data_IF_506059126939
#
_entry.id   IF_506059126939
#
_cell.length_a   1.000
_cell.length_b   1.000
_cell.length_c   1.000
_cell.angle_alpha   90.00
_cell.angle_beta   90.00
_cell.angle_gamma   90.00
#
_symmetry.space_group_name_H-M   'P 1'
#
loop_
_entity.id
_entity.type
_entity.pdbx_description
1 polymer ?
#
# COMPACT_ATOMS: atom_id res chain seq x y z
N UNK A 1 16.26 9.85 -4.58
CA UNK A 1 14.42 9.35 -3.77
C UNK A 1 14.03 9.05 -4.94
N UNK A 2 12.49 8.34 -4.76
CA UNK A 2 12.00 8.18 -5.81
C UNK A 2 10.28 8.53 -4.93
N UNK A 3 9.53 8.72 -5.72
CA UNK A 3 8.38 9.30 -4.96
C UNK A 3 7.46 8.78 -6.40
N UNK A 4 6.46 7.79 -5.76
CA UNK A 4 5.03 7.47 -5.91
C UNK A 4 3.82 8.45 -5.47
N UNK A 5 2.55 8.06 -6.10
CA UNK A 5 1.49 8.17 -5.14
C UNK A 5 0.16 7.55 -5.32
N UNK A 6 -0.36 7.37 -4.39
CA UNK A 6 -1.68 7.02 -4.76
C UNK A 6 -2.89 7.90 -4.08
N UNK A 7 -3.40 8.09 -5.12
CA UNK A 7 -4.25 9.38 -4.89
C UNK A 7 -5.93 9.23 -4.32
N UNK A 8 -5.56 9.14 -2.95
CA UNK A 8 -6.83 8.28 -2.12
C UNK A 8 -8.25 9.38 -1.60
N UNK A 9 -7.86 10.63 -2.47
CA UNK A 9 -8.41 11.79 -2.01
C UNK A 9 -9.31 11.84 -3.28
N UNK A 10 -8.95 10.98 -4.50
CA UNK A 10 -9.56 11.01 -6.01
C UNK A 10 -10.19 9.64 -6.37
N UNK A 11 -10.28 8.78 -5.03
CA UNK A 11 -10.94 7.56 -5.45
C UNK A 11 -12.11 7.39 -5.75
N UNK A 12 -13.70 8.25 -5.56
CA UNK A 12 -14.30 8.66 -5.89
C UNK A 12 -14.37 8.91 -7.57
N UNK A 13 -13.93 10.15 -7.73
CA UNK A 13 -13.48 10.26 -9.40
C UNK A 13 -13.07 8.86 -10.31
N UNK A 14 -12.20 8.33 -9.90
CA UNK A 14 -12.18 7.11 -10.51
C UNK A 14 -13.19 5.70 -10.68
N UNK A 15 -14.14 6.01 -9.24
CA UNK A 15 -15.13 4.80 -9.02
C UNK A 15 -16.12 5.48 -10.10
N UNK A 16 -16.57 6.72 -10.12
CA UNK A 16 -17.69 7.03 -11.09
C UNK A 16 -17.49 7.42 -12.53
N UNK A 17 -15.81 7.34 -12.60
CA UNK A 17 -15.40 7.53 -14.57
C UNK A 17 -14.73 9.02 -15.03
N UNK A 18 -15.09 9.85 -14.07
CA UNK A 18 -14.16 10.93 -14.20
C UNK A 18 -12.94 11.27 -14.42
N UNK A 19 -11.69 10.39 -14.08
CA UNK A 19 -10.80 10.03 -13.96
C UNK A 19 -10.87 8.64 -14.26
N UNK A 20 -9.54 8.12 -15.25
CA UNK A 20 -8.83 6.84 -15.43
C UNK A 20 -7.40 6.76 -15.00
N UNK A 21 -7.40 5.33 -14.93
CA UNK A 21 -5.54 5.65 -14.90
C UNK A 21 -4.21 6.09 -15.79
N UNK A 22 -4.79 6.45 -16.96
CA UNK A 22 -3.89 7.26 -18.36
C UNK A 22 -3.35 8.69 -17.74
N UNK A 23 -4.87 9.44 -17.52
CA UNK A 23 -5.04 10.40 -16.72
C UNK A 23 -4.30 10.68 -15.29
N UNK A 24 -4.61 9.75 -14.72
CA UNK A 24 -3.51 10.10 -13.18
C UNK A 24 -2.48 10.04 -13.37
N UNK A 25 -2.22 8.92 -14.22
CA UNK A 25 -0.53 9.06 -14.86
C UNK A 25 0.32 10.26 -15.64
N UNK A 26 -0.52 10.83 -16.12
CA UNK A 26 -0.03 12.53 -16.93
C UNK A 26 -0.22 12.91 -15.94
N UNK A 27 -1.03 13.18 -14.62
CA UNK A 27 -1.36 14.56 -13.75
C UNK A 27 -0.11 14.00 -12.76
N UNK A 28 -0.08 12.58 -12.74
CA UNK A 28 1.45 12.13 -11.67
C UNK A 28 2.39 12.86 -11.93
N UNK A 29 2.61 12.60 -13.12
CA UNK A 29 4.21 13.34 -13.87
C UNK A 29 4.25 15.10 -13.41
N UNK A 30 2.82 15.24 -14.29
CA UNK A 30 2.87 16.75 -14.35
C UNK A 30 2.97 17.56 -12.70
N UNK A 31 2.62 16.76 -11.61
CA UNK A 31 2.91 17.41 -10.46
C UNK A 31 4.37 16.85 -9.94
N UNK A 32 5.24 15.91 -10.53
CA UNK A 32 6.86 16.13 -10.36
C UNK A 32 6.77 14.49 -9.71
N UNK A 33 6.07 13.66 -9.57
CA UNK A 33 6.06 12.55 -8.91
C UNK A 33 7.01 11.41 -10.57
N UNK A 34 8.06 10.36 -9.95
CA UNK A 34 8.99 9.72 -10.48
C UNK A 34 7.66 8.44 -10.59
N UNK A 35 7.06 7.96 -10.20
CA UNK A 35 5.87 6.66 -10.98
C UNK A 35 4.55 7.31 -10.07
N UNK A 36 3.92 6.22 -10.35
CA UNK A 36 2.54 6.65 -9.62
C UNK A 36 1.72 5.28 -9.03
N UNK A 37 0.83 4.97 -8.08
CA UNK A 37 0.39 3.36 -7.81
C UNK A 37 -1.31 4.15 -7.76
N UNK A 38 -1.77 3.09 -7.82
CA UNK A 38 -3.31 2.65 -7.78
C UNK A 38 -4.31 1.51 -7.63
N UNK A 39 -5.30 1.87 -6.91
CA UNK A 39 -6.05 0.63 -6.33
C UNK A 39 -6.58 -0.29 -7.56
N UNK A 40 -6.55 -2.02 -6.94
CA UNK A 40 -7.05 -2.99 -8.05
C UNK A 40 -8.46 -2.38 -8.45
N UNK A 41 -8.99 -1.57 -8.08
CA UNK A 41 -10.51 -1.18 -7.83
C UNK A 41 -10.46 0.11 -8.82
N UNK A 42 -9.78 0.24 -9.28
CA UNK A 42 -9.60 1.14 -10.78
C UNK A 42 -9.97 0.58 -11.99
N UNK A 43 -9.35 -1.05 -12.00
CA UNK A 43 -9.46 -1.12 -13.43
C UNK A 43 -10.70 -1.84 -13.66
N UNK A 44 -11.32 -0.82 -14.48
CA UNK A 44 -12.85 -0.91 -14.99
C UNK A 44 -12.93 -2.48 -15.81
N UNK A 45 -12.21 -2.98 -16.34
CA UNK A 45 -12.30 -4.37 -17.47
C UNK A 45 -10.97 -5.03 -17.66
N UNK A 46 -11.34 -6.22 -17.68
CA UNK A 46 -10.05 -7.29 -18.09
C UNK A 46 -10.26 -7.97 -19.29
N UNK A 47 -10.68 -6.98 -20.31
CA UNK A 47 -10.51 -7.54 -22.19
C UNK A 47 -9.13 -7.26 -22.44
N UNK A 48 -8.23 -7.83 -23.37
CA UNK A 48 -6.94 -7.27 -23.38
C UNK A 48 -7.18 -6.51 -24.14
N UNK A 49 -8.21 -5.68 -25.27
CA UNK A 49 -8.70 -4.51 -26.05
C UNK A 49 -7.98 -3.46 -24.85
N UNK A 50 -8.66 -3.58 -23.42
CA UNK A 50 -8.62 -2.00 -22.35
C UNK A 50 -7.06 -2.39 -21.73
N UNK A 51 -6.71 -3.49 -21.80
CA UNK A 51 -5.74 -3.73 -20.84
C UNK A 51 -4.38 -3.07 -21.48
N UNK A 52 -4.51 -3.52 -22.94
CA UNK A 52 -3.40 -2.68 -23.57
C UNK A 52 -3.67 -1.31 -24.25
N UNK A 53 -4.88 -0.78 -24.45
CA UNK A 53 -5.16 1.42 -24.25
C UNK A 53 -4.75 1.35 -23.21
N UNK A 54 -5.05 0.77 -21.85
CA UNK A 54 -4.62 1.28 -20.54
C UNK A 54 -3.08 1.54 -20.43
N UNK A 55 -2.85 0.22 -20.61
CA UNK A 55 -0.80 -0.04 -20.88
C UNK A 55 -0.14 1.04 -21.72
N UNK A 56 -0.87 1.22 -23.23
CA UNK A 56 -0.64 2.17 -23.74
C UNK A 56 -0.23 3.85 -23.16
N UNK A 57 -1.64 4.21 -22.44
CA UNK A 57 -1.66 5.56 -21.94
C UNK A 57 -0.58 5.27 -20.81
N UNK A 58 -0.39 4.49 -19.88
CA UNK A 58 0.64 4.07 -19.03
C UNK A 58 2.03 4.85 -19.13
N UNK A 59 2.80 3.42 -20.51
CA UNK A 59 3.98 3.85 -21.39
C UNK A 59 4.18 5.44 -21.90
N UNK A 60 2.66 5.48 -22.36
CA UNK A 60 3.17 7.33 -22.56
C UNK A 60 3.04 8.53 -21.53
N UNK A 61 2.57 8.16 -20.30
CA UNK A 61 2.82 8.86 -19.47
C UNK A 61 4.20 9.48 -19.02
N UNK A 62 4.81 8.28 -19.40
CA UNK A 62 6.52 8.96 -19.01
C UNK A 62 7.13 8.26 -17.49
N UNK A 63 6.28 7.87 -17.11
CA UNK A 63 6.63 6.99 -15.13
C UNK A 63 5.44 6.27 -15.45
N UNK A 64 6.46 5.27 -14.93
CA UNK A 64 5.99 4.20 -14.12
C UNK A 64 4.74 3.39 -13.21
N UNK A 65 3.83 2.65 -13.65
CA UNK A 65 2.64 2.54 -12.13
C UNK A 65 4.02 1.65 -11.50
N UNK A 66 4.60 1.50 -10.32
CA UNK A 66 5.21 1.59 -9.31
C UNK A 66 4.24 0.21 -8.23
N UNK A 67 2.92 0.25 -8.06
CA UNK A 67 2.22 -0.18 -7.41
C UNK A 67 1.03 -0.38 -7.31
N UNK A 68 0.86 -1.85 -7.30
CA UNK A 68 -1.29 -1.58 -7.32
C UNK A 68 -1.14 -2.03 -5.51
N UNK A 69 -2.42 -1.75 -5.34
CA UNK A 69 -3.12 -1.84 -4.08
C UNK A 69 -4.39 -3.24 -3.93
N UNK A 70 -4.20 -4.21 -3.37
CA UNK A 70 -5.32 -5.23 -3.71
C UNK A 70 -5.92 -5.13 -1.81
N UNK A 71 -6.81 -6.07 -1.90
CA UNK A 71 -7.77 -6.03 -0.81
C UNK A 71 -7.93 -7.37 -0.59
N UNK A 72 -7.10 -8.94 -0.47
CA UNK A 72 -7.48 -9.84 -0.22
C UNK A 72 -7.93 -10.27 1.71
N UNK A 73 -9.11 -10.74 1.86
CA UNK A 73 -9.25 -11.03 2.88
C UNK A 73 -9.43 -12.53 3.42
N UNK A 74 -8.38 -12.71 3.96
CA UNK A 74 -7.26 -14.63 4.12
C UNK A 74 -7.58 -14.83 4.88
N UNK A 75 -8.21 -13.82 6.73
CA UNK A 75 -8.65 -14.35 7.38
C UNK A 75 -10.24 -14.70 7.56
N UNK A 76 -11.05 -14.61 6.84
CA UNK A 76 -12.43 -14.88 6.32
C UNK A 76 -12.91 -16.20 6.90
N UNK A 77 -13.42 -16.26 8.19
CA UNK A 77 -14.10 -17.36 8.57
C UNK A 77 -14.39 -18.50 7.99
N UNK A 78 -15.26 -18.36 6.70
CA UNK A 78 -14.93 -19.53 5.30
C UNK A 78 -13.81 -19.73 4.52
N UNK A 79 -13.36 -20.93 5.10
CA UNK A 79 -12.67 -21.70 3.95
C UNK A 79 -12.40 -21.48 2.17
N UNK A 80 -13.92 -21.71 1.95
CA UNK A 80 -14.19 -21.33 0.33
C UNK A 80 -13.96 -19.81 0.38
N UNK A 81 -14.27 -19.31 1.10
CA UNK A 81 -13.65 -17.50 0.87
C UNK A 81 -12.35 -17.13 0.69
N UNK A 82 -12.01 -17.88 1.49
CA UNK A 82 -10.53 -17.78 1.82
C UNK A 82 -9.81 -18.45 0.22
N UNK A 83 -9.83 -19.01 -0.23
CA UNK A 83 -10.05 -20.03 -1.62
C UNK A 83 -10.05 -19.04 -2.73
N UNK A 84 -11.65 -18.54 -2.46
CA UNK A 84 -11.91 -16.93 -3.66
C UNK A 84 -10.89 -15.86 -3.41
N UNK A 85 -10.96 -15.59 -2.67
CA UNK A 85 -9.94 -14.42 -2.29
C UNK A 85 -8.29 -14.51 -2.99
N UNK A 86 -7.92 -16.35 -2.61
CA UNK A 86 -6.41 -15.95 -3.27
C UNK A 86 -7.08 -15.99 -4.67
N UNK A 87 -7.74 -16.56 -5.34
CA UNK A 87 -7.57 -16.43 -7.13
C UNK A 87 -8.08 -15.15 -7.42
N UNK A 88 -8.73 -14.10 -6.36
CA UNK A 88 -8.89 -12.51 -6.81
C UNK A 88 -7.59 -11.97 -6.85
N UNK A 89 -6.53 -12.45 -5.82
CA UNK A 89 -5.52 -11.86 -5.83
C UNK A 89 -4.11 -12.59 -6.89
N UNK A 90 -4.55 -14.26 -7.38
CA UNK A 90 -3.70 -14.20 -8.76
C UNK A 90 -4.12 -13.44 -9.69
N UNK A 91 -5.64 -12.58 -9.56
CA UNK A 91 -5.75 -11.85 -11.20
C UNK A 91 -5.09 -10.61 -11.02
N UNK A 92 -5.60 -10.17 -9.62
CA UNK A 92 -4.68 -8.80 -9.21
C UNK A 92 -3.30 -8.90 -9.81
N UNK A 93 -2.24 -9.85 -9.41
CA UNK A 93 -0.93 -10.61 -10.06
C UNK A 93 -0.87 -10.20 -11.24
N UNK A 94 -1.86 -10.72 -12.47
CA UNK A 94 -1.81 -11.00 -13.48
C UNK A 94 -2.21 -9.41 -13.89
N UNK A 95 -3.19 -8.69 -13.55
CA UNK A 95 -3.52 -7.46 -14.08
C UNK A 95 -2.21 -6.71 -14.03
N UNK A 96 -1.36 -6.84 -12.57
CA UNK A 96 -0.07 -5.55 -12.42
C UNK A 96 1.07 -5.65 -12.76
N UNK A 97 0.88 -7.25 -13.45
CA UNK A 97 2.21 -7.66 -14.19
C UNK A 97 1.87 -6.88 -15.77
N UNK A 98 0.73 -7.11 -16.16
CA UNK A 98 0.10 -6.82 -17.56
C UNK A 98 0.33 -5.08 -17.93
N UNK A 99 -0.39 -4.19 -16.49
CA UNK A 99 0.04 -2.89 -16.84
C UNK A 99 1.54 -2.35 -16.29
N UNK A 100 2.19 -3.11 -16.01
CA UNK A 100 3.54 -3.22 -15.67
C UNK A 100 3.48 -2.46 -14.43
N UNK A 101 3.52 -3.00 -14.07
CA UNK A 101 3.21 -2.63 -11.96
C UNK A 101 4.14 -3.88 -11.67
N UNK A 102 5.07 -3.09 -10.61
CA UNK A 102 6.65 -3.67 -10.08
C UNK A 102 5.80 -4.58 -8.69
N UNK A 103 5.14 -3.85 -8.21
CA UNK A 103 4.71 -3.99 -6.22
C UNK A 103 3.37 -4.41 -6.62
N UNK A 104 2.56 -5.17 -5.97
CA UNK A 104 1.43 -5.61 -5.53
C UNK A 104 1.07 -5.50 -4.26
N UNK A 105 0.58 -4.88 -3.47
CA UNK A 105 0.52 -4.32 -2.04
C UNK A 105 -0.83 -5.52 -1.56
N UNK A 106 -0.77 -6.36 -0.54
CA UNK A 106 -1.24 -7.35 0.06
C UNK A 106 -1.37 -7.22 1.62
N UNK A 107 -2.86 -7.43 2.37
CA UNK A 107 -3.17 -7.57 3.29
C UNK A 107 -3.19 -8.96 4.22
N UNK A 108 -3.32 -9.15 5.40
CA UNK A 108 -3.85 -10.36 6.31
C UNK A 108 -5.44 -10.58 5.59
N UNK A 109 -6.03 -9.66 5.94
CA UNK A 109 -7.61 -9.85 5.92
C UNK A 109 -8.21 -8.92 7.36
N UNK A 110 -9.90 -9.04 7.56
CA UNK A 110 -10.05 -8.50 8.29
C UNK A 110 -10.54 -9.20 9.53
N UNK A 111 -10.48 -8.31 10.74
CA UNK A 111 -10.71 -8.80 11.77
C UNK A 111 -12.31 -9.33 12.55
N UNK A 112 -12.28 -10.41 11.77
CA UNK A 112 -13.68 -10.86 11.99
C UNK A 112 -14.16 -11.21 13.63
N UNK A 113 -15.49 -10.91 14.21
CA UNK A 113 -16.04 -11.14 15.27
C UNK A 113 -15.59 -12.43 15.35
N UNK A 114 -15.27 -13.00 16.68
CA UNK A 114 -14.80 -14.36 17.00
C UNK A 114 -13.79 -15.01 16.54
N UNK A 115 -12.83 -14.38 15.45
CA UNK A 115 -11.99 -14.89 15.08
C UNK A 115 -10.43 -14.96 16.04
N UNK A 116 -10.05 -16.12 16.32
CA UNK A 116 -9.00 -16.60 16.89
C UNK A 116 -7.60 -16.12 17.05
N UNK A 117 -6.61 -15.62 17.53
CA UNK A 117 -5.50 -15.06 16.64
C UNK A 117 -4.81 -15.87 16.04
N UNK A 118 -4.31 -17.16 16.88
CA UNK A 118 -3.48 -18.05 16.16
C UNK A 118 -4.16 -18.88 15.42
N UNK A 119 -5.33 -18.58 14.95
CA UNK A 119 -6.43 -19.29 13.80
C UNK A 119 -5.99 -18.43 12.57
N UNK A 120 -6.21 -17.05 12.81
CA UNK A 120 -6.62 -15.75 11.94
C UNK A 120 -4.59 -16.05 11.68
N UNK A 121 -3.67 -15.88 12.03
CA UNK A 121 -2.30 -15.66 11.97
C UNK A 121 -2.00 -16.62 11.06
N UNK A 122 -2.33 -17.90 10.91
CA UNK A 122 -2.19 -19.34 10.09
C UNK A 122 -2.84 -19.22 9.19
N UNK A 123 -4.23 -18.81 9.18
CA UNK A 123 -5.06 -18.53 8.06
C UNK A 123 -4.53 -17.21 7.12
N UNK A 124 -3.97 -16.56 7.36
CA UNK A 124 -3.38 -15.09 6.71
C UNK A 124 -1.61 -15.73 6.13
N UNK A 125 -1.03 -16.53 7.03
CA UNK A 125 0.52 -16.91 6.47
C UNK A 125 0.20 -17.92 5.55
N UNK A 126 -0.73 -18.91 5.68
CA UNK A 126 -0.86 -19.98 4.73
C UNK A 126 -1.40 -19.34 3.18
N UNK A 127 -2.33 -18.64 3.40
CA UNK A 127 -2.21 -17.69 1.96
C UNK A 127 -1.52 -17.25 1.19
N UNK A 128 -0.55 -16.17 1.95
CA UNK A 128 0.32 -15.62 1.57
C UNK A 128 1.08 -16.36 1.48
N UNK A 129 1.70 -17.25 1.81
CA UNK A 129 2.72 -18.35 0.73
C UNK A 129 2.50 -19.06 0.03
N UNK A 130 1.08 -19.04 -0.46
CA UNK A 130 0.35 -19.63 -1.26
C UNK A 130 0.65 -18.76 -2.43
N UNK A 131 0.42 -17.41 -2.34
CA UNK A 131 0.30 -16.02 -3.61
C UNK A 131 1.54 -15.83 -3.67
N UNK A 132 2.82 -15.76 -2.56
CA UNK A 132 4.25 -15.97 -2.58
C UNK A 132 4.99 -16.27 -3.39
N UNK A 133 4.47 -17.97 -4.03
CA UNK A 133 4.51 -18.75 -5.32
C UNK A 133 3.68 -18.08 -7.07
N UNK A 134 2.58 -17.96 -6.45
CA UNK A 134 2.21 -17.21 -7.94
C UNK A 134 2.72 -16.09 -8.26
N UNK A 135 2.59 -15.26 -7.28
CA UNK A 135 3.72 -13.62 -7.70
C UNK A 135 4.92 -14.37 -8.39
N UNK A 136 5.95 -15.50 -8.12
CA UNK A 136 6.99 -15.52 -8.83
C UNK A 136 6.78 -15.67 -10.37
N UNK A 137 5.61 -16.48 -10.69
CA UNK A 137 4.98 -16.48 -12.12
C UNK A 137 4.86 -15.95 -13.01
N UNK A 138 4.13 -14.42 -12.36
CA UNK A 138 3.81 -13.65 -12.94
C UNK A 138 4.77 -12.48 -13.00
N UNK A 139 5.67 -12.31 -12.11
CA UNK A 139 7.11 -11.69 -12.11
C UNK A 139 7.08 -10.42 -10.97
N UNK A 140 5.79 -10.59 -10.08
CA UNK A 140 5.47 -9.22 -9.20
C UNK A 140 5.76 -9.27 -8.19
N UNK A 141 6.20 -8.39 -7.41
CA UNK A 141 6.82 -8.56 -6.07
C UNK A 141 5.32 -7.99 -4.81
N UNK A 142 5.06 -8.86 -3.90
CA UNK A 142 4.28 -8.88 -2.94
C UNK A 142 4.66 -8.16 -1.88
N UNK A 143 3.83 -7.35 -1.42
CA UNK A 143 4.54 -5.89 -0.05
C UNK A 143 3.49 -6.34 0.64
N UNK A 144 3.38 -6.50 1.94
CA UNK A 144 2.76 -7.01 3.10
C UNK A 144 2.69 -5.54 3.79
N UNK A 145 1.71 -5.21 4.18
CA UNK A 145 1.78 -3.74 4.68
C UNK A 145 0.81 -3.90 6.79
N UNK A 146 1.40 -3.10 7.17
CA UNK A 146 0.86 -2.94 8.28
C UNK A 146 -0.29 -1.67 8.27
N UNK A 147 -1.48 -2.49 8.40
CA UNK A 147 -2.88 -1.45 7.52
C UNK A 147 -3.74 -1.43 8.68
N UNK A 148 -4.53 -0.04 8.78
CA UNK A 148 -5.41 -0.24 9.86
C UNK A 148 -6.77 -0.67 9.06
N UNK A 149 -7.25 0.40 7.97
CA UNK A 149 -8.67 -0.31 7.74
C UNK A 149 -8.80 -0.26 6.45
N UNK A 150 -8.67 -0.79 5.14
CA UNK A 150 -9.24 -0.17 3.74
C UNK A 150 -10.91 -0.03 3.66
N UNK A 151 -11.98 0.98 3.07
CA UNK A 151 -12.80 1.91 2.68
C UNK A 151 -13.49 0.96 2.44
N UNK A 152 -13.10 -0.30 1.82
CA UNK A 152 -14.44 -1.40 1.32
C UNK A 152 -14.62 -2.30 2.30
N UNK A 153 -13.92 -2.66 3.66
CA UNK A 153 -13.49 -3.54 4.41
C UNK A 153 -14.53 -2.93 5.23
N UNK A 154 -15.50 -4.03 6.06
CA UNK A 154 -16.63 -3.95 7.22
C UNK A 154 -15.98 -3.52 8.43
N UNK A 155 -14.49 -4.68 8.59
CA UNK A 155 -13.64 -4.73 10.08
C UNK A 155 -12.52 -4.13 9.86
N UNK A 156 -11.72 -3.82 10.78
CA UNK A 156 -10.12 -3.34 10.50
C UNK A 156 -9.57 -4.24 10.04
N UNK A 157 -8.33 -4.20 9.56
CA UNK A 157 -7.31 -5.37 9.23
C UNK A 157 -6.76 -6.53 10.56
N UNK A 158 -6.92 -7.29 10.38
CA UNK A 158 -6.13 -8.30 12.01
C UNK A 158 -5.23 -8.20 12.24
N UNK A 159 -4.10 -7.19 11.36
CA UNK A 159 -2.72 -7.78 11.45
C UNK A 159 -2.83 -6.06 11.91
N UNK A 160 -3.79 -4.88 12.40
CA UNK A 160 -3.66 -3.84 12.36
C UNK A 160 -2.97 -3.68 14.06
N UNK A 161 -2.89 -4.35 14.94
CA UNK A 161 -1.81 -4.48 16.22
C UNK A 161 -0.52 -5.01 15.66
N UNK A 162 0.56 -4.33 16.05
CA UNK A 162 2.05 -4.31 15.89
C UNK A 162 2.28 -5.80 16.04
N UNK A 163 2.19 -6.43 16.98
CA UNK A 163 2.66 -7.69 17.62
C UNK A 163 1.88 -9.28 16.57
N UNK A 164 0.67 -9.03 16.08
CA UNK A 164 0.08 -9.51 14.97
C UNK A 164 0.92 -9.45 14.01
N UNK A 165 0.88 -7.78 13.47
CA UNK A 165 1.53 -7.50 11.89
C UNK A 165 2.72 -8.70 12.15
N UNK A 166 3.62 -8.49 12.71
CA UNK A 166 5.35 -9.39 13.10
C UNK A 166 4.65 -10.44 13.04
N UNK A 167 3.71 -11.13 13.99
CA UNK A 167 3.86 -12.72 13.45
C UNK A 167 3.47 -13.05 12.18
N UNK A 168 2.23 -12.17 11.29
CA UNK A 168 2.42 -13.06 10.26
C UNK A 168 3.32 -12.29 9.50
N UNK A 169 3.99 -11.22 9.61
CA UNK A 169 5.64 -11.20 8.76
C UNK A 169 6.53 -12.03 9.23
N UNK A 170 6.86 -12.66 10.50
CA UNK A 170 7.49 -13.37 10.68
C UNK A 170 7.12 -15.14 10.00
N UNK A 171 5.91 -15.24 9.51
CA UNK A 171 5.47 -16.62 9.47
C UNK A 171 5.57 -16.81 7.59
N UNK A 172 5.85 -15.36 6.79
CA UNK A 172 6.26 -15.07 5.60
C UNK A 172 7.41 -14.47 5.70
N UNK A 173 8.55 -14.51 5.91
CA UNK A 173 9.68 -13.41 6.02
C UNK A 173 10.69 -14.25 5.04
N UNK A 174 10.70 -15.56 4.74
CA UNK A 174 11.55 -16.71 3.94
C UNK A 174 10.23 -16.73 2.34
N UNK A 175 9.56 -16.34 2.54
CA UNK A 175 8.82 -16.34 1.06
C UNK A 175 8.99 -15.47 -0.18
N UNK A 176 9.86 -14.70 0.03
CA UNK A 176 10.16 -13.08 -0.92
C UNK A 176 8.94 -12.18 -0.64
N UNK A 177 8.63 -12.20 0.01
CA UNK A 177 7.11 -11.33 0.09
C UNK A 177 8.34 -10.27 1.09
N UNK A 178 7.67 -9.07 0.62
CA UNK A 178 8.73 -7.70 1.01
C UNK A 178 8.02 -6.92 1.84
N UNK A 179 8.12 -6.27 2.45
CA UNK A 179 7.30 -5.35 3.28
C UNK A 179 6.78 -3.57 2.69
N UNK A 180 5.50 -3.34 2.60
CA UNK A 180 5.65 -2.12 2.11
C UNK A 180 4.83 -1.39 3.61
N UNK A 181 5.72 -0.38 4.40
CA UNK A 181 5.65 0.11 5.52
C UNK A 181 4.76 1.41 5.84
N UNK A 182 3.77 1.53 6.24
CA UNK A 182 2.78 2.70 6.21
C UNK A 182 3.35 3.41 7.67
N UNK A 183 3.64 4.53 7.14
CA UNK A 183 4.25 5.17 8.75
C UNK A 183 3.15 6.08 9.74
N UNK A 184 1.89 5.99 8.34
CA UNK A 184 0.73 6.82 9.09
C UNK A 184 -0.11 5.64 9.79
N UNK A 185 -0.38 4.59 9.18
CA UNK A 185 -0.86 3.40 10.28
C UNK A 185 -0.50 2.85 11.36
N UNK A 186 0.93 3.07 11.50
CA UNK A 186 1.70 2.92 12.44
C UNK A 186 1.48 3.88 13.68
N UNK A 187 1.73 5.70 12.71
CA UNK A 187 1.40 6.32 13.86
C UNK A 187 -0.51 6.55 14.38
N UNK A 188 -1.16 5.52 13.63
CA UNK A 188 -2.38 5.47 14.10
C UNK A 188 -2.94 4.36 15.03
N UNK A 189 -2.14 3.45 15.22
CA UNK A 189 -1.80 2.31 16.28
C UNK A 189 -1.39 3.00 17.69
N UNK A 190 -0.28 4.07 17.26
CA UNK A 190 0.74 3.84 18.72
C UNK A 190 0.15 5.51 19.05
N UNK A 191 -0.42 5.43 20.54
CA UNK A 191 -0.72 6.84 21.54
C UNK A 191 0.61 7.37 21.38
N UNK A 192 1.79 6.76 21.94
CA UNK A 192 3.16 7.30 22.21
C UNK A 192 4.06 7.55 21.51
N UNK A 193 4.78 9.00 21.00
CA UNK A 193 5.62 8.45 20.02
C UNK A 193 7.12 7.80 19.97
N UNK A 194 6.89 7.55 18.64
CA UNK A 194 8.49 6.31 18.52
C UNK A 194 8.15 4.76 18.38
N UNK A 195 7.10 4.45 18.32
CA UNK A 195 6.00 3.28 18.29
C UNK A 195 6.83 3.00 17.29
N UNK A 196 6.12 3.58 15.66
CA UNK A 196 6.46 4.12 14.46
C UNK A 196 7.99 3.46 13.95
N UNK A 197 8.66 3.65 14.69
CA UNK A 197 10.06 3.71 14.20
C UNK A 197 10.79 2.28 14.91
N UNK A 198 10.16 2.04 15.99
CA UNK A 198 10.48 0.79 17.20
C UNK A 198 10.23 -0.44 16.22
N UNK A 199 8.42 -0.59 15.28
CA UNK A 199 8.39 -1.40 14.48
C UNK A 199 9.05 -1.41 12.98
N UNK A 200 9.48 -0.18 12.59
CA UNK A 200 9.98 -0.10 11.56
C UNK A 200 11.35 -0.67 11.43
N UNK A 201 12.37 -0.45 12.85
CA UNK A 201 13.60 -1.00 12.81
C UNK A 201 13.30 -2.64 12.42
N UNK A 202 12.22 -3.39 13.43
CA UNK A 202 11.84 -4.63 12.92
C UNK A 202 11.76 -5.36 11.66
N UNK A 203 11.31 -4.67 10.67
CA UNK A 203 11.30 -5.21 9.10
C UNK A 203 11.71 -4.79 8.44
N UNK A 204 13.01 -3.45 9.04
CA UNK A 204 13.55 -2.52 7.48
C UNK A 204 14.77 -3.24 6.72
N UNK A 205 14.91 -4.33 7.04
CA UNK A 205 15.42 -5.09 6.05
C UNK A 205 15.05 -5.60 4.95
N UNK A 206 13.60 -5.85 5.33
CA UNK A 206 12.48 -6.30 4.35
C UNK A 206 11.70 -5.07 3.52
N UNK A 207 11.80 -3.82 3.65
CA UNK A 207 10.61 -2.63 3.02
C UNK A 207 11.55 -2.62 1.99
N UNK A 208 10.43 -2.73 1.23
CA UNK A 208 10.52 -2.43 -0.33
C UNK A 208 9.94 -1.09 -0.88
N UNK A 209 8.92 -0.47 -0.17
CA UNK A 209 7.94 0.22 -0.53
C UNK A 209 7.56 1.01 1.15
N UNK A 210 7.38 2.37 1.21
CA UNK A 210 6.66 3.23 2.12
C UNK A 210 5.72 3.88 1.80
N UNK A 211 4.87 3.80 2.55
CA UNK A 211 3.36 4.48 2.16
C UNK A 211 4.40 5.49 3.77
N UNK A 212 3.72 6.97 2.89
CA UNK A 212 3.70 8.57 3.39
C UNK A 212 2.50 8.88 3.62
N UNK A 213 1.71 8.77 4.45
CA UNK A 213 0.57 9.61 4.73
C UNK A 213 0.67 9.85 6.36
N UNK A 214 -0.17 11.13 6.76
CA UNK A 214 -0.19 11.91 7.63
C UNK A 214 -1.77 11.45 8.74
N UNK A 215 -1.82 11.31 9.95
CA UNK A 215 -2.40 11.24 11.18
C UNK A 215 -2.85 12.72 12.01
N UNK A 216 -4.09 12.77 12.03
CA UNK A 216 -4.08 14.13 12.45
C UNK A 216 -3.77 13.90 13.77
N UNK A 217 -4.53 12.54 14.52
CA UNK A 217 -4.13 11.97 15.92
C UNK A 217 -3.49 11.01 16.02
N UNK A 218 -2.85 10.92 17.04
CA UNK A 218 -1.84 9.23 17.26
C UNK A 218 -2.98 8.95 18.39
N UNK A 219 -2.53 7.13 17.81
CA UNK A 219 -3.64 6.40 18.39
C UNK A 219 -5.28 6.61 17.66
N UNK A 220 -5.10 7.14 16.64
CA UNK A 220 -6.16 7.37 15.86
C UNK A 220 -6.72 7.04 14.19
N UNK A 221 -7.03 6.50 13.47
CA UNK A 221 -6.90 6.42 12.35
C UNK A 221 -7.72 7.65 12.09
N UNK A 222 -6.80 8.86 11.52
CA UNK A 222 -7.35 10.57 11.57
C UNK A 222 -6.97 11.06 10.21
N UNK A 223 -6.41 10.40 8.79
CA UNK A 223 -6.14 10.81 7.48
C UNK A 223 -6.32 12.62 7.90
N UNK A 224 -4.85 13.17 7.60
CA UNK A 224 -4.99 14.34 7.14
C UNK A 224 -3.96 14.76 5.71
N UNK A 225 -3.66 16.30 5.44
CA UNK A 225 -3.16 15.89 4.36
C UNK A 225 -1.50 15.85 4.98
N UNK A 226 -0.24 15.52 4.43
CA UNK A 226 0.61 15.12 4.51
C UNK A 226 1.55 16.36 4.66
N UNK A 227 1.96 16.32 6.04
CA UNK A 227 2.73 17.86 7.08
C UNK A 227 1.91 18.33 7.69
N UNK A 228 0.81 17.79 7.89
CA UNK A 228 -0.23 18.77 9.00
C UNK A 228 -1.01 18.00 10.44
N UNK A 229 -0.13 16.78 10.50
CA UNK A 229 -0.43 15.79 11.27
C UNK A 229 0.48 15.55 12.22
N UNK A 230 0.46 14.10 13.14
CA UNK A 230 1.23 13.73 14.13
C UNK A 230 2.56 12.96 13.64
N UNK A 231 2.61 12.35 12.39
CA UNK A 231 3.28 11.41 11.75
C UNK A 231 4.35 11.92 11.68
N UNK A 232 5.77 11.07 12.46
CA UNK A 232 7.11 11.92 12.37
C UNK A 232 7.93 11.50 11.51
N UNK A 233 7.17 12.04 10.14
CA UNK A 233 8.02 11.92 8.55
C UNK A 233 9.56 12.02 8.43
N UNK A 234 9.70 13.61 8.98
CA UNK A 234 11.03 13.73 8.89
C UNK A 234 11.84 12.42 9.54
N UNK A 235 11.60 12.09 11.25
CA UNK A 235 12.46 11.32 11.79
C UNK A 235 12.58 9.75 10.88
N UNK A 236 11.16 9.72 10.62
CA UNK A 236 11.02 8.13 10.07
C UNK A 236 11.88 8.55 8.27
N UNK A 237 12.26 9.33 7.76
CA UNK A 237 12.99 9.32 6.52
C UNK A 237 14.54 9.68 6.88
N UNK A 238 15.11 10.29 7.74
CA UNK A 238 16.14 10.40 8.17
C UNK A 238 17.12 8.71 8.78
N UNK A 239 16.25 7.97 9.71
CA UNK A 239 16.09 7.10 9.80
C UNK A 239 16.57 6.24 8.43
N UNK A 240 15.85 6.11 7.61
CA UNK A 240 15.87 4.97 6.00
C UNK A 240 16.84 5.68 5.25
N UNK A 241 17.06 7.29 5.22
CA UNK A 241 18.39 7.42 4.70
C UNK A 241 19.34 7.06 5.04
N UNK A 242 19.80 6.98 7.19
CA UNK A 242 21.22 5.90 7.51
C UNK A 242 21.29 4.55 6.87
N UNK A 243 19.65 4.07 7.01
CA UNK A 243 19.84 2.73 6.35
C UNK A 243 20.32 2.71 4.91
N UNK A 244 20.17 3.65 4.01
CA UNK A 244 20.53 3.42 2.95
C UNK A 244 19.65 3.17 2.36
N UNK A 245 18.04 3.27 2.57
CA UNK A 245 16.72 2.34 1.52
C UNK A 245 17.16 3.39 -0.20
N UNK A 246 17.14 2.74 -0.84
CA UNK A 246 16.64 3.05 -2.14
C UNK A 246 15.63 2.63 -2.34
N UNK A 247 14.39 2.11 -1.74
CA UNK A 247 12.92 1.90 -2.52
C UNK A 247 12.84 3.10 -2.87
N UNK A 248 10.77 2.64 -2.86
CA UNK A 248 10.24 3.88 -3.00
C UNK A 248 9.49 4.00 -1.94
N UNK A 249 9.08 5.37 -1.71
CA UNK A 249 8.27 6.57 -0.77
C UNK A 249 7.24 6.75 -1.55
N UNK A 250 5.89 5.70 -1.41
CA UNK A 250 4.74 6.04 -1.54
C UNK A 250 3.63 6.71 -0.93
N UNK A 251 3.43 8.01 -1.77
CA UNK A 251 2.51 9.43 -1.19
C UNK A 251 0.62 8.92 -0.89
N UNK A 252 0.41 8.26 -0.21
CA UNK A 252 -0.89 7.60 0.51
C UNK A 252 -1.76 9.16 0.44
N UNK A 253 -2.16 9.54 -0.57
CA UNK A 253 -3.17 11.01 -0.46
C UNK A 253 -4.18 11.38 -0.09
N UNK A 254 -4.46 11.18 1.26
CA UNK A 254 -5.96 11.03 1.79
C UNK A 254 -6.51 12.32 2.73
N UNK A 255 -5.43 13.57 2.34
CA UNK A 255 -6.01 14.49 2.94
C UNK A 255 -7.16 15.51 2.24
N UNK A 256 -8.36 14.86 1.32
CA UNK A 256 -9.46 15.14 0.86
C UNK A 256 -9.16 16.43 0.20
N UNK A 257 -8.04 17.19 -0.65
CA UNK A 257 -8.13 18.23 -1.05
C UNK A 257 -7.62 17.84 -2.89
N UNK A 258 -7.88 16.63 -3.14
CA UNK A 258 -7.69 16.32 -4.76
C UNK A 258 -6.25 16.36 -5.19
N UNK A 259 -6.81 16.70 -6.55
CA UNK A 259 -4.98 17.24 -6.70
C UNK A 259 -4.36 18.22 -6.13
N UNK A 260 -4.94 19.32 -5.44
CA UNK A 260 -4.05 20.38 -5.09
C UNK A 260 -3.21 19.43 -3.41
N UNK A 261 -4.11 18.30 -2.94
CA UNK A 261 -3.64 17.72 -2.34
C UNK A 261 -2.35 16.60 -2.68
N UNK A 262 -2.33 16.23 -3.53
CA UNK A 262 -1.08 15.51 -4.10
C UNK A 262 0.48 16.74 -4.33
N UNK A 263 0.04 17.43 -4.92
CA UNK A 263 0.92 18.87 -5.00
C UNK A 263 1.72 19.46 -3.93
N UNK A 264 0.56 19.28 -2.86
CA UNK A 264 1.26 20.02 -1.39
C UNK A 264 1.78 18.93 -0.98
N UNK A 265 1.62 17.60 -0.63
CA UNK A 265 2.10 16.30 -0.17
C UNK A 265 3.49 16.16 -0.82
N UNK A 266 3.44 16.14 -2.49
CA UNK A 266 4.86 16.53 -3.21
C UNK A 266 5.63 17.13 -2.77
N UNK A 267 5.50 18.36 -2.25
CA UNK A 267 6.02 19.09 -1.91
C UNK A 267 6.91 19.09 -0.73
N UNK A 268 5.99 18.74 0.63
CA UNK A 268 6.77 18.76 1.77
C UNK A 268 7.44 17.60 1.63
N UNK A 269 6.57 15.93 1.27
CA UNK A 269 8.01 14.83 1.29
C UNK A 269 8.85 15.39 0.17
N UNK A 270 9.21 15.94 -0.62
CA UNK A 270 10.76 16.51 -1.36
C UNK A 270 11.86 17.31 0.08
N UNK A 271 10.69 18.31 0.35
CA UNK A 271 11.48 19.29 1.35
C UNK A 271 11.53 18.36 2.78
N UNK A 272 10.94 17.63 3.20
CA UNK A 272 11.17 16.92 4.46
C UNK A 272 12.62 15.42 4.55
N UNK A 273 12.30 15.17 2.99
CA UNK A 273 13.50 14.15 2.68
C UNK A 273 14.85 14.97 2.58
N UNK A 274 14.63 16.34 2.09
CA UNK A 274 16.35 17.36 1.71
C UNK A 274 16.19 17.50 2.96
N UNK A 275 15.80 17.85 4.08
CA UNK A 275 16.35 17.96 5.38
C UNK A 275 16.22 16.85 6.22
N UNK A 276 16.06 15.78 6.05
CA UNK A 276 16.70 14.23 6.98
C UNK A 276 17.85 13.90 7.22
#
# INVERSE_FOLDING_TARGET
MHLSCLPVSLFGEFLDGRLDIGKWAVLARGIGFDGFDISSMFIKNHTATYLDETRRQIDASGIPLVMVTSYPDFTHPDAAQRRRELSYLETDMALTAQLGGKFLRVLAGQNHPGLERARGVASAVECLRKAAKAAREFGVVLVYENHAKPGAWHYIDFSFPPDIFLDVFNGISDTGIMVNFDIGNATAEFERPGGELELLEKVVDKVATVHVCDMRERGKFTPTLLGTGKTPVGQIFSYLKKRGFAGWLCIEEAGNQGIDGARKAHAYAVSAWENA
#
